data_IF_806348062698
#
_entry.id   IF_806348062698
#
_cell.length_a   1.000
_cell.length_b   1.000
_cell.length_c   1.000
_cell.angle_alpha   90.00
_cell.angle_beta   90.00
_cell.angle_gamma   90.00
#
_symmetry.space_group_name_H-M   'P 1'
#
loop_
_entity.id
_entity.type
_entity.pdbx_description
1 polymer ?
#
# COMPACT_ATOMS: atom_id res chain seq x y z
N UNK A 1 49.91 16.36 -30.07
CA UNK A 1 48.67 15.98 -30.14
C UNK A 1 48.44 15.51 -28.65
N UNK A 2 47.58 16.70 -28.45
CA UNK A 2 46.42 17.13 -26.96
C UNK A 2 45.49 15.92 -26.72
N UNK A 3 45.48 15.25 -25.92
CA UNK A 3 44.63 14.13 -25.61
C UNK A 3 43.27 14.92 -25.24
N UNK A 4 42.15 14.47 -25.40
CA UNK A 4 40.61 15.43 -25.22
C UNK A 4 41.28 15.50 -23.97
N UNK A 5 40.87 16.04 -22.71
CA UNK A 5 40.52 16.07 -21.31
C UNK A 5 38.88 15.29 -20.91
N UNK A 6 39.29 14.18 -21.44
CA UNK A 6 37.78 13.44 -20.26
C UNK A 6 37.78 13.59 -18.81
N UNK A 7 36.37 13.80 -18.84
CA UNK A 7 35.52 13.94 -17.07
C UNK A 7 34.86 13.26 -16.79
N UNK A 8 35.30 12.20 -15.94
CA UNK A 8 34.53 11.52 -15.64
C UNK A 8 34.25 11.39 -13.89
N UNK A 9 32.53 10.93 -13.91
CA UNK A 9 31.87 11.40 -13.41
C UNK A 9 30.83 9.89 -12.66
N UNK A 10 31.32 9.56 -11.11
CA UNK A 10 30.81 8.00 -10.89
C UNK A 10 29.07 8.98 -10.11
N UNK A 11 28.27 8.04 -10.75
CA UNK A 11 26.73 8.20 -10.62
C UNK A 11 26.85 7.51 -9.75
N UNK A 12 25.92 7.80 -7.78
CA UNK A 12 24.89 6.73 -7.42
C UNK A 12 24.01 7.11 -6.80
N UNK A 13 23.15 6.32 -6.18
CA UNK A 13 21.94 6.49 -6.20
C UNK A 13 21.45 7.87 -5.37
N UNK A 14 20.73 8.74 -5.43
CA UNK A 14 20.23 10.55 -5.10
C UNK A 14 19.98 10.29 -3.61
N UNK A 15 19.05 9.29 -3.19
CA UNK A 15 18.70 8.94 -1.52
C UNK A 15 17.35 7.94 -1.77
N UNK A 16 17.78 6.56 -1.50
CA UNK A 16 16.84 5.92 -0.98
C UNK A 16 15.66 6.18 -0.42
N UNK A 17 14.40 6.05 -1.55
CA UNK A 17 12.79 6.83 -0.75
C UNK A 17 12.56 5.60 0.62
N UNK A 18 11.75 6.36 1.64
CA UNK A 18 11.44 6.02 2.71
C UNK A 18 10.92 4.51 2.13
N UNK A 19 10.65 3.25 2.66
CA UNK A 19 10.26 1.92 2.64
C UNK A 19 8.25 2.89 3.37
N UNK A 20 7.31 2.00 2.07
CA UNK A 20 6.05 2.26 2.55
C UNK A 20 5.39 1.24 3.74
N UNK A 21 5.23 2.34 4.66
CA UNK A 21 4.76 1.45 6.04
C UNK A 21 3.32 1.54 6.23
N UNK A 22 2.64 0.38 6.96
CA UNK A 22 1.01 0.39 7.02
C UNK A 22 0.67 -0.16 8.38
N UNK A 23 0.21 0.24 9.18
CA UNK A 23 -0.33 -0.32 10.51
C UNK A 23 -2.05 -0.52 10.48
N UNK A 24 -2.34 -1.75 10.50
CA UNK A 24 -3.69 -2.32 10.61
C UNK A 24 -4.15 -2.56 11.96
N UNK A 25 -5.23 -2.16 12.69
CA UNK A 25 -5.74 -2.39 14.06
C UNK A 25 -7.39 -3.00 14.01
N UNK A 26 -7.72 -4.34 13.51
CA UNK A 26 -9.25 -5.07 13.31
C UNK A 26 -9.44 -5.80 14.39
N UNK A 27 -10.68 -4.76 15.11
CA UNK A 27 -11.33 -5.94 15.85
C UNK A 27 -12.69 -6.51 14.93
N UNK A 28 -12.21 -7.83 15.33
CA UNK A 28 -13.55 -8.56 14.65
C UNK A 28 -14.70 -8.86 15.19
N UNK A 29 -14.44 -8.59 16.58
CA UNK A 29 -16.28 -8.28 16.82
C UNK A 29 -17.14 -7.62 16.34
N UNK A 30 -16.40 -6.26 16.03
CA UNK A 30 -17.23 -5.36 15.43
C UNK A 30 -17.20 -5.05 14.59
N UNK A 31 -16.32 -5.68 13.45
CA UNK A 31 -16.05 -5.19 11.94
C UNK A 31 -15.07 -4.35 12.17
N UNK A 32 -14.62 -3.22 13.14
CA UNK A 32 -13.88 -2.05 12.95
C UNK A 32 -12.82 -2.41 12.41
N UNK A 33 -12.29 -1.42 11.61
CA UNK A 33 -10.65 -1.64 11.26
C UNK A 33 -10.51 0.22 11.41
N UNK A 34 -9.26 0.55 12.20
CA UNK A 34 -8.46 1.09 12.19
C UNK A 34 -7.60 1.22 11.34
N UNK A 35 -6.90 2.04 10.58
CA UNK A 35 -5.84 1.65 9.38
C UNK A 35 -4.91 3.01 8.96
N UNK A 36 -3.53 3.25 9.22
CA UNK A 36 -2.81 4.04 8.65
C UNK A 36 -1.39 4.05 8.38
N UNK A 37 -1.37 4.73 7.07
CA UNK A 37 -0.27 4.34 6.30
C UNK A 37 0.92 5.87 6.36
N UNK A 38 2.10 5.44 5.68
CA UNK A 38 3.30 6.72 5.65
C UNK A 38 4.18 6.29 4.52
N UNK A 39 4.66 7.27 3.89
CA UNK A 39 5.94 6.99 2.92
C UNK A 39 5.11 6.52 1.84
N UNK A 40 3.99 6.79 1.47
CA UNK A 40 3.56 5.94 0.55
C UNK A 40 3.56 7.31 -0.94
N UNK A 41 4.07 6.49 -2.33
CA UNK A 41 4.33 7.23 -3.33
C UNK A 41 2.43 7.90 -3.76
N UNK A 42 2.81 9.14 -4.38
CA UNK A 42 1.55 9.68 -5.05
C UNK A 42 1.41 8.96 -6.30
N UNK A 43 0.26 8.69 -6.89
CA UNK A 43 -0.32 7.63 -7.83
C UNK A 43 -0.55 8.40 -8.60
N UNK A 44 -1.07 7.77 -9.44
CA UNK A 44 -1.38 8.42 -11.12
C UNK A 44 -3.28 8.67 -10.94
N UNK A 45 -4.01 9.60 -11.16
CA UNK A 45 -5.26 9.78 -10.90
C UNK A 45 -6.04 9.11 -11.29
N UNK A 46 -5.97 8.03 -11.96
CA UNK A 46 -6.70 6.59 -11.72
C UNK A 46 -6.32 5.18 -11.26
N UNK A 47 -5.77 5.80 -10.60
CA UNK A 47 -5.26 4.62 -9.25
C UNK A 47 -5.12 5.21 -7.94
N UNK A 48 -5.45 3.49 -7.07
CA UNK A 48 -5.40 4.22 -5.71
C UNK A 48 -4.96 2.90 -5.16
N UNK A 49 -4.48 3.17 -3.54
CA UNK A 49 -4.59 1.80 -2.65
C UNK A 49 -5.79 1.80 -2.33
N UNK A 50 -5.78 -0.27 -2.41
CA UNK A 50 -6.82 -0.63 -1.87
C UNK A 50 -6.10 -2.16 -0.63
N UNK A 51 -6.64 -1.90 0.17
CA UNK A 51 -6.27 -2.55 1.77
C UNK A 51 -7.33 -3.95 1.64
N UNK A 52 -6.53 -4.87 1.39
CA UNK A 52 -6.82 -6.46 1.38
C UNK A 52 -7.48 -6.88 2.78
N UNK A 53 -8.44 -7.47 3.35
CA UNK A 53 -8.37 -8.54 4.39
C UNK A 53 -8.38 -10.10 3.92
N UNK A 54 -7.01 -11.17 4.22
CA UNK A 54 -6.41 -12.15 3.62
C UNK A 54 -7.43 -13.22 4.49
N UNK A 55 -8.47 -13.69 4.72
CA UNK A 55 -9.03 -14.73 5.61
C UNK A 55 -7.89 -15.75 6.13
N UNK A 56 -7.88 -16.07 7.21
CA UNK A 56 -7.40 -17.29 7.94
C UNK A 56 -7.65 -18.91 7.63
N UNK A 57 -9.18 -18.35 6.96
CA UNK A 57 -10.03 -19.48 6.32
C UNK A 57 -9.40 -20.19 5.08
N UNK A 58 -8.59 -19.66 4.43
CA UNK A 58 -7.96 -19.42 3.07
C UNK A 58 -8.74 -19.02 2.15
N UNK A 59 -10.07 -18.54 2.22
CA UNK A 59 -11.24 -18.01 1.08
C UNK A 59 -10.63 -16.81 0.68
N UNK A 60 -11.11 -16.61 -0.61
CA UNK A 60 -10.22 -15.59 -1.04
C UNK A 60 -10.37 -14.19 -0.59
N UNK A 61 -9.38 -13.56 -0.90
CA UNK A 61 -9.10 -11.94 0.05
C UNK A 61 -10.30 -10.93 -0.07
N UNK A 62 -10.86 -10.36 0.92
CA UNK A 62 -11.75 -9.56 0.82
C UNK A 62 -11.52 -7.72 0.99
N UNK A 63 -11.88 -6.64 -0.19
CA UNK A 63 -11.77 -5.81 -0.34
C UNK A 63 -12.08 -4.90 0.92
N UNK A 64 -11.25 -4.20 1.70
CA UNK A 64 -11.24 -3.51 3.04
C UNK A 64 -10.69 -1.91 3.06
N UNK A 65 -11.37 -1.70 1.59
CA UNK A 65 -11.45 -0.01 1.39
C UNK A 65 -10.70 0.29 0.57
N UNK A 66 -10.25 1.69 -0.53
CA UNK A 66 -9.05 2.04 -0.88
C UNK A 66 -9.21 3.31 -0.42
N UNK A 67 -7.96 3.90 -0.73
CA UNK A 67 -7.43 5.32 -0.16
C UNK A 67 -6.03 5.92 -1.01
N UNK A 68 -6.23 6.82 -1.11
CA UNK A 68 -5.14 7.81 -1.71
C UNK A 68 -4.19 8.72 -0.70
N UNK A 69 -3.12 8.80 -0.43
CA UNK A 69 -1.75 9.01 0.47
C UNK A 69 -2.41 10.72 0.00
N UNK A 70 -1.98 11.67 1.43
CA UNK A 70 -1.71 13.09 1.69
C UNK A 70 -0.61 13.64 0.85
N UNK A 71 -0.81 14.88 0.30
CA UNK A 71 0.60 15.02 -0.29
C UNK A 71 2.10 15.10 0.07
N UNK A 72 2.10 14.60 1.66
CA UNK A 72 3.54 14.33 2.45
C UNK A 72 3.17 12.56 2.42
N UNK A 73 2.36 12.05 1.81
CA UNK A 73 2.68 10.76 1.77
C UNK A 73 1.68 9.36 2.67
N UNK A 74 0.97 10.20 3.12
CA UNK A 74 0.12 9.53 4.04
C UNK A 74 -1.20 9.52 3.79
N UNK A 75 -1.89 8.17 4.59
CA UNK A 75 -3.41 7.95 4.49
C UNK A 75 -3.35 7.03 5.71
N UNK A 76 -5.20 7.74 6.31
CA UNK A 76 -5.00 7.21 7.65
C UNK A 76 -7.31 6.79 6.27
N UNK A 77 -7.03 5.15 7.73
CA UNK A 77 -9.10 4.86 6.74
C UNK A 77 -9.64 4.93 8.54
N UNK A 78 -10.47 5.01 8.89
CA UNK A 78 -11.43 4.25 10.03
C UNK A 78 -12.82 3.60 9.30
N UNK A 79 -13.09 2.54 9.33
CA UNK A 79 -13.91 1.37 8.62
C UNK A 79 -14.73 0.84 9.51
N UNK A 80 -16.20 0.99 9.80
CA UNK A 80 -16.77 0.53 10.89
C UNK A 80 -17.60 -0.90 10.03
N UNK A 81 -17.76 -1.82 11.01
CA UNK A 81 -19.46 -2.62 10.39
C UNK A 81 -18.80 -3.33 8.84
N UNK A 82 -17.30 -3.74 8.77
CA UNK A 82 -16.72 -4.58 8.13
C UNK A 82 -17.02 -6.13 8.09
N UNK A 83 -16.80 -6.71 7.27
CA UNK A 83 -17.25 -8.47 7.13
C UNK A 83 -16.11 -8.83 8.51
N UNK A 84 -16.50 -9.70 9.12
CA UNK A 84 -16.04 -10.29 10.54
C UNK A 84 -15.53 -11.38 10.39
N UNK A 85 -14.71 -11.63 9.32
CA UNK A 85 -13.98 -12.94 8.94
C UNK A 85 -12.24 -12.81 9.79
N UNK A 86 -11.75 -13.59 10.62
CA UNK A 86 -10.66 -13.63 11.31
C UNK A 86 -9.96 -13.89 10.27
N UNK A 87 -8.81 -12.86 10.07
CA UNK A 87 -7.60 -12.75 9.83
C UNK A 87 -6.88 -13.16 9.96
N UNK A 88 -5.82 -13.78 8.70
CA UNK A 88 -4.94 -14.52 8.73
C UNK A 88 -3.32 -13.03 7.91
N UNK A 89 -3.75 -12.43 7.36
CA UNK A 89 -2.46 -11.51 7.13
C UNK A 89 -3.93 -9.67 6.00
N UNK A 90 -2.86 -8.54 6.76
CA UNK A 90 -3.51 -7.49 5.54
C UNK A 90 -2.54 -7.57 4.69
N UNK A 91 -3.18 -6.76 3.31
CA UNK A 91 -2.06 -6.81 2.39
C UNK A 91 -2.57 -5.42 1.75
N UNK A 92 -1.66 -4.33 0.59
CA UNK A 92 -2.10 -3.51 0.26
C UNK A 92 -1.30 -3.76 -1.01
N UNK A 93 -2.29 -3.71 -2.38
CA UNK A 93 -1.52 -3.33 -3.90
C UNK A 93 -2.22 -1.61 -4.17
N UNK A 94 -2.18 -1.48 -5.37
CA UNK A 94 -2.64 -0.36 -6.44
C UNK A 94 -3.30 -0.87 -7.35
N UNK A 95 -4.48 -0.28 -7.60
CA UNK A 95 -5.64 -0.63 -8.31
C UNK A 95 -6.19 0.23 -9.14
N UNK A 96 -7.37 -0.10 -10.17
CA UNK A 96 -7.93 1.08 -10.66
C UNK A 96 -8.78 2.00 -10.18
N UNK A 97 -8.69 3.32 -10.21
CA UNK A 97 -9.64 4.28 -8.88
C UNK A 97 -10.69 3.62 -8.27
N UNK A 98 -11.71 2.77 -8.91
CA UNK A 98 -12.55 2.45 -8.46
C UNK A 98 -12.42 1.14 -7.65
N UNK A 99 -11.25 0.59 -7.54
CA UNK A 99 -10.99 -0.51 -6.74
C UNK A 99 -11.00 -1.98 -7.87
N UNK A 100 -10.59 -2.95 -7.00
CA UNK A 100 -10.85 -4.44 -7.52
C UNK A 100 -11.49 -5.26 -6.42
N UNK A 101 -12.13 -6.24 -7.15
CA UNK A 101 -12.72 -7.46 -6.71
C UNK A 101 -11.55 -8.22 -5.94
N UNK A 102 -10.40 -8.24 -6.68
CA UNK A 102 -9.35 -9.68 -6.54
C UNK A 102 -8.14 -8.68 -6.26
N UNK A 103 -7.09 -8.41 -5.57
CA UNK A 103 -5.86 -7.77 -5.79
C UNK A 103 -5.16 -8.04 -6.73
N UNK A 104 -4.69 -6.89 -7.24
CA UNK A 104 -3.78 -6.83 -8.77
C UNK A 104 -2.50 -7.04 -8.16
N UNK A 105 -1.06 -7.58 -8.88
CA UNK A 105 0.44 -7.67 -8.46
C UNK A 105 0.52 -6.78 -8.89
N UNK A 106 1.93 -6.28 -8.48
CA UNK A 106 2.29 -6.57 -7.10
C UNK A 106 1.29 -5.90 -5.81
N UNK A 107 1.90 -6.99 -4.58
CA UNK A 107 1.31 -6.36 -3.16
C UNK A 107 2.74 -5.30 -2.99
N UNK A 108 2.49 -4.56 -2.81
CA UNK A 108 3.40 -3.44 -2.18
C UNK A 108 3.33 -3.62 -0.82
N UNK A 109 2.42 -3.93 0.24
CA UNK A 109 2.62 -4.08 1.58
C UNK A 109 2.14 -5.45 1.86
N UNK A 110 2.33 -6.03 2.60
CA UNK A 110 1.80 -7.08 4.16
C UNK A 110 2.33 -7.39 5.21
N UNK A 111 1.23 -7.09 5.87
CA UNK A 111 1.57 -7.92 7.71
C UNK A 111 0.55 -8.62 7.77
N UNK A 112 1.12 -9.83 8.94
CA UNK A 112 0.43 -10.87 9.35
C UNK A 112 0.28 -10.69 11.04
#
# INVERSE_FOLDING_TARGET
LASPESSHFALVAAKAQPVPEGRASYMQKTGTLVFTAQHLAALPPQKVYQLWLIPASGSAPMPFGTFKPDAQGNAAMIMPNMEKAAPKMFAVTIEPEGGSQTPTMPIVMAGA
#
